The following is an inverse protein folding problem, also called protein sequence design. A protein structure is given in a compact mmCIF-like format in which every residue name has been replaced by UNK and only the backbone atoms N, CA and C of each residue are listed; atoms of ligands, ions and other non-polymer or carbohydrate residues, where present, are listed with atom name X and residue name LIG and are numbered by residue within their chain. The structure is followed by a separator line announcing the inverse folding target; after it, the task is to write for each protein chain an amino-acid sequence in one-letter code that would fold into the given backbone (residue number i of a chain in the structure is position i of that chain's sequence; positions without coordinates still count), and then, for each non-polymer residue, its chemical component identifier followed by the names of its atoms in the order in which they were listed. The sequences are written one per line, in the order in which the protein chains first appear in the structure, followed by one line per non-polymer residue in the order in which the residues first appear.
data_IF_626695727764
#
_entry.id   IF_626695727764
#
_cell.length_a   1.000
_cell.length_b   1.000
_cell.length_c   1.000
_cell.angle_alpha   90.00
_cell.angle_beta   90.00
_cell.angle_gamma   90.00
#
_symmetry.space_group_name_H-M   'P 1'
#
loop_
_entity.id
_entity.type
_entity.pdbx_description
1 polymer ?
#
# COMPACT_ATOMS: atom_id res chain seq x y z
N UNK A 1 8.67 -18.18 -4.26
CA UNK A 1 6.74 -18.21 -4.69
C UNK A 1 6.25 -17.55 -3.53
N UNK A 2 6.00 -16.43 -3.04
CA UNK A 2 6.05 -14.81 -3.67
C UNK A 2 4.75 -15.00 -3.00
N UNK A 3 4.51 -14.68 -1.17
CA UNK A 3 3.46 -14.20 -0.87
C UNK A 3 3.26 -12.86 -0.17
N UNK A 4 3.00 -11.69 -1.36
CA UNK A 4 2.77 -10.93 -0.85
C UNK A 4 1.05 -10.11 -0.20
N UNK A 5 0.41 -11.21 -0.13
CA UNK A 5 -0.81 -10.92 0.76
C UNK A 5 -0.86 -11.76 1.92
N UNK A 6 -1.39 -11.23 2.75
CA UNK A 6 -1.56 -11.82 4.44
C UNK A 6 -2.70 -12.74 3.54
N UNK A 7 -3.14 -13.95 4.42
CA UNK A 7 -3.52 -15.19 4.62
C UNK A 7 -4.88 -14.40 4.59
N UNK A 8 -6.22 -14.90 3.49
CA UNK A 8 -7.78 -14.65 3.52
C UNK A 8 -7.38 -13.28 3.12
N UNK A 9 -6.67 -12.76 2.26
CA UNK A 9 -6.72 -11.30 1.64
C UNK A 9 -6.46 -12.22 -0.04
N UNK A 10 -8.30 -11.87 -0.64
CA UNK A 10 -8.44 -12.11 -2.02
C UNK A 10 -7.39 -10.84 -3.39
N UNK A 11 -7.20 -11.36 -3.84
CA UNK A 11 -6.86 -10.32 -5.17
C UNK A 11 -8.05 -9.29 -5.90
N UNK A 12 -9.61 -10.01 -5.60
CA UNK A 12 -10.70 -9.16 -5.76
C UNK A 12 -10.95 -8.10 -4.50
N UNK A 13 -10.20 -8.36 -3.99
CA UNK A 13 -9.91 -7.45 -2.53
C UNK A 13 -9.14 -6.32 -3.17
N UNK A 14 -8.00 -6.66 -3.37
CA UNK A 14 -7.47 -5.54 -3.77
C UNK A 14 -7.54 -5.12 -4.87
N UNK A 15 -7.92 -5.30 -5.93
CA UNK A 15 -8.56 -4.60 -7.30
C UNK A 15 -9.71 -3.68 -6.91
N UNK A 16 -9.81 -4.10 -5.84
CA UNK A 16 -11.62 -3.28 -5.67
C UNK A 16 -10.85 -1.98 -4.33
N UNK A 17 -10.60 -2.43 -3.89
CA UNK A 17 -9.51 -1.18 -2.80
C UNK A 17 -8.97 -0.22 -3.88
N UNK A 18 -8.06 -0.65 -5.08
CA UNK A 18 -7.21 0.15 -6.04
C UNK A 18 -8.35 1.01 -6.70
N UNK A 19 -9.27 0.51 -6.60
CA UNK A 19 -10.57 1.10 -7.46
C UNK A 19 -11.45 2.45 -6.73
N UNK A 20 -11.63 1.70 -5.49
CA UNK A 20 -12.55 2.94 -4.22
C UNK A 20 -11.43 3.19 -2.98
N UNK A 21 -10.55 2.86 -2.73
CA UNK A 21 -9.95 2.87 -1.57
C UNK A 21 -9.14 4.86 -2.17
N UNK A 22 -8.87 5.05 -0.99
CA UNK A 22 -7.91 6.39 -1.03
C UNK A 22 -6.22 5.84 -1.25
N UNK A 23 -5.98 6.77 -1.31
CA UNK A 23 -4.29 6.94 -1.32
C UNK A 23 -3.96 8.12 0.38
N UNK A 24 -3.65 7.49 1.29
CA UNK A 24 -3.47 7.50 2.59
C UNK A 24 -2.08 8.74 2.86
N UNK A 25 -1.17 7.74 1.88
CA UNK A 25 0.49 8.04 1.88
C UNK A 25 0.99 8.40 0.77
N UNK A 26 1.90 9.25 -0.02
CA UNK A 26 2.36 8.85 -1.18
C UNK A 26 4.11 9.18 -0.69
N UNK A 27 4.76 7.96 -0.84
CA UNK A 27 6.21 8.10 -1.09
C UNK A 27 6.97 7.93 -2.69
N UNK A 28 6.86 9.78 -3.04
CA UNK A 28 7.62 9.75 -4.35
C UNK A 28 9.04 9.47 -4.34
N UNK A 29 9.55 9.56 -3.27
CA UNK A 29 11.28 9.40 -2.99
C UNK A 29 11.68 8.01 -3.06
N UNK A 30 10.39 7.11 -3.44
CA UNK A 30 10.85 5.61 -2.97
C UNK A 30 11.50 5.01 -4.65
N UNK A 31 12.52 3.86 -4.25
CA UNK A 31 12.98 3.81 -5.69
C UNK A 31 13.29 2.24 -5.64
N UNK A 32 13.11 1.82 -6.83
CA UNK A 32 13.34 2.22 -8.04
C UNK A 32 12.24 3.45 -9.06
N UNK A 33 11.13 3.08 -8.53
CA UNK A 33 9.74 3.89 -8.59
C UNK A 33 9.04 4.63 -7.73
N UNK A 34 7.97 5.97 -7.35
CA UNK A 34 7.53 5.66 -6.68
C UNK A 34 6.26 5.05 -5.68
N UNK A 35 6.68 5.01 -4.78
CA UNK A 35 5.12 4.18 -3.86
C UNK A 35 3.96 4.87 -3.40
N UNK A 36 2.94 3.91 -2.82
CA UNK A 36 1.59 4.67 -2.57
C UNK A 36 1.12 4.09 -1.83
N UNK A 37 0.52 4.23 -0.97
CA UNK A 37 -0.62 3.70 0.16
C UNK A 37 -1.53 3.96 -0.09
N UNK A 38 -2.71 2.65 0.14
CA UNK A 38 -4.03 2.57 -0.01
C UNK A 38 -4.74 2.34 0.50
N UNK A 39 -6.19 2.96 1.04
CA UNK A 39 -6.61 2.67 2.25
C UNK A 39 -7.97 1.55 1.82
N UNK A 40 -8.50 0.95 2.27
CA UNK A 40 -10.32 0.67 1.68
C UNK A 40 -10.87 0.10 3.26
N UNK A 41 -12.14 0.65 3.39
CA UNK A 41 -12.37 0.41 4.75
C UNK A 41 -14.06 -0.26 4.31
N UNK A 42 -13.96 -0.36 3.52
CA UNK A 42 -15.64 -0.82 2.68
C UNK A 42 -15.87 -2.03 3.24
N UNK A 43 -15.21 -3.14 3.03
CA UNK A 43 -16.10 -4.34 4.21
C UNK A 43 -15.13 -4.37 4.82
N UNK A 44 -13.85 -4.79 5.03
CA UNK A 44 -12.97 -4.65 6.44
C UNK A 44 -11.87 -3.74 5.65
N UNK A 45 -11.17 -3.19 6.80
CA UNK A 45 -9.80 -2.11 6.36
C UNK A 45 -8.78 -3.08 5.98
N UNK A 46 -8.29 -2.51 4.53
CA UNK A 46 -7.47 -3.66 3.45
C UNK A 46 -6.35 -2.10 3.82
N UNK A 47 -5.22 -2.00 3.45
CA UNK A 47 -4.09 -1.47 3.19
C UNK A 47 -3.34 -2.06 2.17
N UNK A 48 -3.21 -1.40 1.19
CA UNK A 48 -2.42 -1.78 -0.29
C UNK A 48 -1.23 -0.96 -0.23
N UNK A 49 -0.12 -1.36 -0.62
CA UNK A 49 1.03 -0.45 -0.93
C UNK A 49 1.18 -1.01 -2.54
N UNK A 50 1.43 0.19 -3.03
CA UNK A 50 1.19 0.00 -4.56
C UNK A 50 2.59 1.08 -5.41
N UNK A 51 3.60 0.29 -6.09
CA UNK A 51 3.96 1.07 -6.48
C UNK A 51 3.95 1.54 -8.05
N UNK A 52 3.94 2.70 -8.72
CA UNK A 52 3.22 3.09 -9.65
C UNK A 52 3.90 3.72 -10.62
N UNK A 53 4.41 2.94 -11.81
CA UNK A 53 5.21 3.10 -12.85
C UNK A 53 4.37 4.43 -13.80
N UNK A 54 4.29 5.94 -13.56
CA UNK A 54 3.68 6.63 -14.42
C UNK A 54 4.00 7.02 -15.85
N UNK A 55 5.31 6.21 -16.39
CA UNK A 55 5.88 6.41 -17.36
C UNK A 55 5.51 4.66 -18.20
N UNK A 56 4.93 3.89 -17.34
CA UNK A 56 4.72 2.44 -18.32
C UNK A 56 3.54 2.45 -17.85
N UNK A 57 2.35 3.08 -17.13
CA UNK A 57 0.98 3.13 -16.67
C UNK A 57 0.73 1.37 -16.03
N UNK A 58 1.72 0.85 -15.01
CA UNK A 58 1.61 -0.11 -14.52
C UNK A 58 1.77 -0.04 -13.22
N UNK A 59 0.91 -1.04 -12.62
CA UNK A 59 1.29 -0.72 -11.06
C UNK A 59 1.46 -2.11 -10.54
N UNK A 60 2.32 -1.85 -9.73
CA UNK A 60 3.07 -3.19 -8.72
C UNK A 60 2.37 -2.87 -7.49
N UNK A 61 1.71 -3.99 -7.15
CA UNK A 61 1.12 -4.86 -5.38
C UNK A 61 2.39 -5.12 -5.22
N UNK A 62 2.77 -4.50 -4.25
CA UNK A 62 3.79 -4.57 -3.33
C UNK A 62 3.50 -5.28 -1.53
N UNK A 63 2.78 -4.94 -1.08
CA UNK A 63 2.04 -5.99 -0.28
C UNK A 63 0.36 -5.49 0.27
N UNK A 64 -0.21 -6.01 0.50
CA UNK A 64 -1.44 -6.09 1.39
C UNK A 64 -1.79 -6.66 2.30
N UNK A 65 -2.25 -5.67 3.34
CA UNK A 65 -2.46 -6.47 4.91
C UNK A 65 -3.76 -5.58 4.93
N UNK A 66 -4.17 -6.02 6.42
CA UNK A 66 -5.23 -5.64 7.25
C UNK A 66 -5.06 -4.78 8.34
N UNK A 67 -4.94 -3.89 8.18
CA UNK A 67 -4.03 -2.67 9.55
C UNK A 67 -5.05 -3.18 11.04
N UNK A 68 -4.33 -3.89 11.71
CA UNK A 68 -4.88 -4.26 13.07
C UNK A 68 -4.85 -3.03 13.51
N UNK A 69 -5.75 -2.48 14.77
CA UNK A 69 -6.53 -0.95 14.98
C UNK A 69 -5.29 -0.42 15.85
N UNK A 70 -3.92 -0.82 15.87
CA UNK A 70 -2.76 -0.15 16.72
C UNK A 70 -1.30 0.06 15.99
N UNK A 71 -2.00 0.29 14.76
CA UNK A 71 -0.51 0.92 14.01
C UNK A 71 -0.53 1.85 12.54
N UNK A 72 -1.60 2.74 12.72
CA UNK A 72 -1.61 4.16 12.16
C UNK A 72 0.19 4.62 12.60
N UNK A 73 1.23 4.18 11.61
CA UNK A 73 2.37 4.76 12.15
C UNK A 73 2.43 5.83 11.73
N UNK A 74 2.18 6.82 12.72
CA UNK A 74 2.82 8.61 12.61
C UNK A 74 4.06 8.14 12.50
N UNK A 75 4.84 7.90 11.96
CA UNK A 75 6.30 8.02 11.69
C UNK A 75 6.32 9.31 10.92
N UNK A 76 6.21 9.92 10.96
CA UNK A 76 6.90 11.13 10.07
C UNK A 76 7.97 11.18 10.86
N UNK A 77 8.98 10.73 10.00
CA UNK A 77 10.76 11.16 9.40
C UNK A 77 11.08 11.76 10.64
N UNK A 78 12.36 10.94 11.09
CA UNK A 78 13.40 11.00 11.84
C UNK A 78 14.47 10.92 11.08
N UNK A 79 15.12 11.49 10.08
CA UNK A 79 16.89 11.83 9.85
C UNK A 79 17.92 11.10 11.05
N UNK A 80 18.81 10.22 9.83
CA UNK A 80 19.80 9.62 10.41
C UNK A 80 20.62 11.02 10.98
N UNK A 81 21.11 10.39 11.97
CA UNK A 81 22.74 10.08 11.87
C UNK A 81 22.79 9.10 13.22
N UNK A 82 23.98 8.42 12.61
CA UNK A 82 25.59 8.47 12.86
C UNK A 82 26.24 7.78 12.37
#
# INVERSE_FOLDING_TARGET
MERLLEPGIHRAEVIDALRRGAITSTYPDDRPIPSALIYDAHERPLQVVVALDVNATTCFIITAYCPDEIHVESDMKTTQPR
#
